data_IF_969892131202
#
_entry.id   IF_969892131202
#
_cell.length_a   1.000
_cell.length_b   1.000
_cell.length_c   1.000
_cell.angle_alpha   90.00
_cell.angle_beta   90.00
_cell.angle_gamma   90.00
#
_symmetry.space_group_name_H-M   'P 1'
#
loop_
_entity.id
_entity.type
_entity.pdbx_description
1 polymer ?
#
# COMPACT_ATOMS: atom_id res chain seq x y z
N UNK A 1 -5.44 36.11 0.98
CA UNK A 1 -6.76 35.97 0.12
C UNK A 1 -6.60 34.64 0.06
N UNK A 2 -7.61 34.07 -0.44
CA UNK A 2 -8.51 32.84 -0.83
C UNK A 2 -7.39 32.49 -2.31
N UNK A 3 -7.22 31.16 -2.00
CA UNK A 3 -6.07 30.69 -3.77
C UNK A 3 -7.55 30.29 -4.58
N UNK A 4 -7.41 31.08 -5.80
CA UNK A 4 -8.16 31.83 -6.96
C UNK A 4 -7.93 30.02 -7.38
N UNK A 5 -6.94 29.16 -7.59
CA UNK A 5 -7.36 27.43 -8.21
C UNK A 5 -7.61 26.48 -7.17
N UNK A 6 -7.96 26.79 -6.35
CA UNK A 6 -8.68 26.10 -5.08
C UNK A 6 -10.39 26.57 -5.08
N UNK A 7 -10.38 27.86 -5.13
CA UNK A 7 -11.88 28.10 -5.06
C UNK A 7 -12.61 28.02 -6.76
N UNK A 8 -12.02 27.63 -7.69
CA UNK A 8 -12.75 27.68 -8.65
C UNK A 8 -12.66 26.29 -8.64
N UNK A 9 -11.93 25.63 -8.68
CA UNK A 9 -12.34 24.29 -8.37
C UNK A 9 -13.54 23.72 -7.47
N UNK A 10 -13.43 23.99 -5.96
CA UNK A 10 -14.54 23.81 -5.15
C UNK A 10 -15.40 24.26 -5.59
N UNK A 11 -16.15 25.45 -6.67
CA UNK A 11 -17.20 25.79 -7.37
C UNK A 11 -17.50 25.07 -8.20
N UNK A 12 -16.66 24.56 -9.40
CA UNK A 12 -16.41 23.31 -10.21
C UNK A 12 -17.34 22.05 -9.62
N UNK A 13 -16.83 21.31 -8.35
CA UNK A 13 -16.92 20.06 -7.69
C UNK A 13 -17.99 20.38 -7.20
N UNK A 14 -18.41 21.27 -6.53
CA UNK A 14 -20.16 21.54 -5.79
C UNK A 14 -20.80 21.69 -6.94
N UNK A 15 -20.92 22.17 -8.37
CA UNK A 15 -21.65 21.81 -9.24
C UNK A 15 -21.77 20.53 -9.65
N UNK A 16 -20.93 19.66 -9.16
CA UNK A 16 -21.01 18.35 -9.61
C UNK A 16 -20.10 18.16 -10.99
N UNK A 17 -18.95 19.01 -11.23
CA UNK A 17 -18.35 18.65 -12.17
C UNK A 17 -17.29 18.14 -12.29
N UNK A 18 -16.60 17.21 -13.02
CA UNK A 18 -15.46 17.14 -13.15
C UNK A 18 -14.59 17.58 -13.01
N UNK A 19 -13.12 17.58 -12.47
CA UNK A 19 -12.21 17.97 -12.88
C UNK A 19 -10.93 16.91 -13.62
N UNK A 20 -10.39 17.99 -14.68
CA UNK A 20 -9.29 17.16 -15.35
C UNK A 20 -8.09 16.85 -14.70
N UNK A 21 -7.76 15.87 -14.74
CA UNK A 21 -6.40 15.20 -14.42
C UNK A 21 -5.49 16.55 -14.18
N UNK A 22 -4.99 17.34 -14.58
CA UNK A 22 -4.50 18.45 -15.15
C UNK A 22 -4.80 19.50 -13.85
N UNK A 23 -6.33 19.61 -13.81
CA UNK A 23 -6.89 20.80 -13.02
C UNK A 23 -6.67 20.06 -11.37
N UNK A 24 -7.16 19.06 -11.52
CA UNK A 24 -6.66 18.12 -9.82
C UNK A 24 -5.53 18.28 -9.69
N UNK A 25 -4.63 17.77 -10.39
CA UNK A 25 -3.09 18.25 -10.22
C UNK A 25 -2.82 19.60 -9.98
N UNK A 26 -3.11 20.46 -10.21
CA UNK A 26 -2.64 22.29 -10.19
C UNK A 26 -3.39 22.54 -8.70
N UNK A 27 -4.79 21.79 -8.35
CA UNK A 27 -5.49 22.25 -6.91
C UNK A 27 -3.98 21.33 -5.70
N UNK A 28 -4.03 20.36 -5.97
CA UNK A 28 -3.23 19.54 -5.34
C UNK A 28 -1.72 20.25 -4.68
N UNK A 29 -1.49 20.91 -5.82
CA UNK A 29 -0.16 21.66 -5.84
C UNK A 29 -0.15 23.17 -5.25
N UNK A 30 -1.48 23.74 -5.45
CA UNK A 30 -1.04 24.54 -4.36
C UNK A 30 -1.69 24.52 -3.08
N UNK A 31 -2.42 23.27 -2.93
CA UNK A 31 -2.52 22.67 -1.10
C UNK A 31 -1.11 22.31 -0.45
N UNK A 32 -0.21 21.19 -1.28
CA UNK A 32 0.94 20.91 -0.71
C UNK A 32 2.01 21.65 -0.84
N UNK A 33 1.80 23.21 -1.44
CA UNK A 33 3.04 23.66 -1.37
C UNK A 33 2.53 24.88 0.03
N UNK A 34 1.30 25.05 0.66
CA UNK A 34 1.13 25.89 1.36
C UNK A 34 0.21 27.13 0.97
N UNK A 35 -0.36 27.17 -0.31
CA UNK A 35 -0.50 28.58 -0.64
C UNK A 35 -2.38 28.28 -0.85
N UNK A 36 -2.85 27.64 -0.09
CA UNK A 36 -3.98 27.43 0.05
C UNK A 36 -4.73 27.44 1.63
N UNK A 37 -5.45 27.93 1.78
CA UNK A 37 -5.74 27.93 3.32
C UNK A 37 -6.65 26.51 3.99
N UNK A 38 -6.53 26.51 5.02
CA UNK A 38 -6.87 25.14 5.57
C UNK A 38 -8.14 25.21 5.29
N UNK A 39 -9.51 26.18 5.42
CA UNK A 39 -10.57 26.09 5.22
C UNK A 39 -10.86 25.89 3.60
N UNK A 40 -10.38 26.37 2.78
CA UNK A 40 -10.31 25.65 1.39
C UNK A 40 -9.93 24.35 1.08
N UNK A 41 -8.75 24.29 1.74
CA UNK A 41 -8.63 22.34 1.43
C UNK A 41 -9.60 21.69 2.12
N UNK A 42 -10.33 22.25 3.27
CA UNK A 42 -11.01 20.88 3.78
C UNK A 42 -12.48 20.81 3.19
N UNK A 43 -12.58 22.26 2.81
CA UNK A 43 -13.85 22.34 1.65
C UNK A 43 -13.57 21.78 0.18
N UNK A 44 -12.37 21.65 0.14
CA UNK A 44 -12.11 21.09 -1.91
C UNK A 44 -12.17 19.34 -1.38
N UNK A 45 -11.99 19.20 -0.17
CA UNK A 45 -11.80 17.55 0.49
C UNK A 45 -13.16 17.09 0.31
N UNK A 46 -14.18 17.65 1.24
CA UNK A 46 -15.36 17.32 1.56
C UNK A 46 -16.02 17.46 0.10
N UNK A 47 -16.47 18.62 -0.72
CA UNK A 47 -17.03 18.22 -1.88
C UNK A 47 -16.34 17.68 -3.00
N UNK A 48 -15.36 17.57 -3.32
CA UNK A 48 -14.97 16.58 -4.02
C UNK A 48 -15.58 14.45 -3.45
N UNK A 49 -15.31 14.20 -2.38
CA UNK A 49 -15.55 13.63 -1.53
C UNK A 49 -17.30 12.95 -1.51
N UNK A 50 -18.00 14.25 -1.84
CA UNK A 50 -19.75 14.40 -1.56
C UNK A 50 -19.92 13.96 -2.93
N UNK A 51 -19.09 14.79 -4.35
CA UNK A 51 -19.52 14.44 -5.71
C UNK A 51 -19.29 13.00 -5.87
N UNK A 52 -18.27 12.65 -5.32
CA UNK A 52 -17.58 11.01 -5.77
C UNK A 52 -16.45 11.50 -6.18
N UNK A 53 -15.50 10.76 -6.17
CA UNK A 53 -14.02 11.05 -6.91
C UNK A 53 -14.40 10.08 -8.25
N UNK A 54 -13.47 10.18 -9.45
CA UNK A 54 -13.08 10.04 -10.35
C UNK A 54 -11.97 9.81 -10.87
N UNK A 55 -11.50 8.68 -12.01
CA UNK A 55 -10.48 8.39 -12.47
C UNK A 55 -9.17 9.75 -12.94
N UNK A 56 -9.64 10.35 -13.26
CA UNK A 56 -9.31 11.77 -14.19
C UNK A 56 -8.62 12.45 -12.63
N UNK A 57 -9.71 12.54 -11.90
CA UNK A 57 -9.28 13.59 -10.60
C UNK A 57 -8.05 12.72 -9.92
N UNK A 58 -8.40 11.06 -9.61
CA UNK A 58 -7.24 10.57 -8.77
C UNK A 58 -6.10 10.48 -9.63
N UNK A 59 -5.78 10.35 -10.94
CA UNK A 59 -5.04 10.26 -11.23
C UNK A 59 -4.39 11.25 -11.63
N UNK A 60 -4.48 13.02 -11.64
CA UNK A 60 -3.85 14.13 -11.50
C UNK A 60 -3.79 14.27 -9.85
N UNK A 61 -4.29 13.84 -8.93
CA UNK A 61 -4.01 13.90 -7.56
C UNK A 61 -2.35 13.03 -7.16
N UNK A 62 -2.37 11.47 -7.54
CA UNK A 62 -1.46 10.98 -7.41
C UNK A 62 -0.07 11.13 -7.86
N UNK A 63 -0.11 12.17 -9.44
CA UNK A 63 0.48 12.54 -10.20
C UNK A 63 1.26 13.35 -9.06
N UNK A 64 0.65 14.63 -8.95
CA UNK A 64 1.36 15.29 -7.99
C UNK A 64 2.01 14.93 -6.42
N UNK A 65 1.46 13.83 -5.92
CA UNK A 65 1.58 13.48 -5.11
C UNK A 65 3.46 13.15 -4.93
N UNK A 66 2.98 12.26 -6.34
CA UNK A 66 4.66 11.47 -6.57
C UNK A 66 5.62 12.37 -7.05
N UNK A 67 5.67 13.68 -8.01
CA UNK A 67 6.36 14.72 -7.98
C UNK A 67 6.79 15.64 -6.44
N UNK A 68 5.96 15.37 -5.32
CA UNK A 68 6.70 16.31 -5.01
C UNK A 68 7.23 15.07 -3.31
N UNK A 69 7.35 13.68 -4.04
CA UNK A 69 8.05 13.18 -3.03
C UNK A 69 9.03 13.02 -3.09
N UNK A 70 10.07 12.60 -1.93
CA UNK A 70 11.32 12.66 -1.91
C UNK A 70 11.94 11.66 -2.72
N UNK A 71 11.92 11.15 -3.85
CA UNK A 71 12.55 10.26 -4.55
C UNK A 71 13.59 8.60 -4.04
N UNK A 72 13.57 7.64 -4.28
CA UNK A 72 14.00 6.54 -3.78
C UNK A 72 14.52 6.16 -4.90
N UNK A 73 15.65 6.06 -5.46
CA UNK A 73 16.85 5.51 -6.82
C UNK A 73 17.14 3.92 -6.16
N UNK A 74 16.65 3.10 -6.86
CA UNK A 74 17.28 1.50 -6.70
C UNK A 74 18.11 1.27 -8.42
N UNK A 75 18.62 0.44 -8.21
CA UNK A 75 19.67 -0.29 -9.41
C UNK A 75 18.60 -1.18 -9.80
N UNK A 76 17.21 -1.52 -9.27
CA UNK A 76 16.14 -2.54 -9.15
C UNK A 76 15.08 -1.76 -10.59
N UNK A 77 14.59 -2.59 -11.31
CA UNK A 77 13.37 -2.26 -12.41
C UNK A 77 12.30 -2.91 -11.71
N UNK A 78 12.09 -3.68 -11.19
CA UNK A 78 11.51 -5.09 -11.37
C UNK A 78 10.89 -4.95 -9.87
N UNK A 79 10.66 -3.58 -9.51
CA UNK A 79 10.07 -3.27 -7.93
C UNK A 79 8.71 -3.33 -7.55
N UNK A 80 8.38 -4.00 -6.48
CA UNK A 80 6.98 -4.43 -5.89
C UNK A 80 6.47 -3.63 -4.68
N UNK A 81 5.39 -3.29 -4.34
CA UNK A 81 4.69 -2.82 -3.41
C UNK A 81 3.45 -3.51 -2.79
N UNK A 82 3.28 -3.36 -2.02
CA UNK A 82 2.27 -4.02 -0.95
C UNK A 82 1.83 -3.20 -0.01
N UNK A 83 0.30 -2.65 -0.55
CA UNK A 83 -0.49 -1.78 0.39
C UNK A 83 -1.86 -1.62 0.14
N UNK A 84 -2.18 -1.12 1.17
CA UNK A 84 -3.74 -1.42 1.11
C UNK A 84 -4.17 0.28 1.71
N UNK A 85 -5.87 -0.12 1.09
CA UNK A 85 -6.37 1.52 2.18
C UNK A 85 -7.13 1.48 3.03
N UNK A 86 -6.63 0.55 4.05
CA UNK A 86 -6.76 0.00 5.63
C UNK A 86 -8.64 0.44 5.79
N UNK A 87 -9.12 0.57 6.80
CA UNK A 87 -10.41 1.30 7.07
C UNK A 87 -11.61 -0.48 7.69
N UNK A 88 -10.94 -1.61 6.87
CA UNK A 88 -11.72 -2.77 7.19
C UNK A 88 -11.42 -3.75 8.33
N UNK A 89 -11.98 -4.59 8.56
CA UNK A 89 -11.72 -5.30 9.67
C UNK A 89 -10.50 -5.69 10.18
N UNK A 90 -9.82 -5.54 11.30
CA UNK A 90 -8.43 -5.56 12.03
C UNK A 90 -7.91 -6.91 11.86
N UNK A 91 -6.82 -7.19 10.89
CA UNK A 91 -5.86 -8.52 10.94
C UNK A 91 -4.56 -7.95 11.45
N UNK A 92 -3.58 -9.39 11.63
CA UNK A 92 -2.39 -8.81 12.18
C UNK A 92 -1.71 -7.90 10.32
N UNK A 93 -0.45 -7.27 10.95
CA UNK A 93 0.01 -7.12 9.27
C UNK A 93 0.48 -8.08 8.38
N UNK A 94 -0.66 -8.53 8.06
CA UNK A 94 -0.57 -9.33 7.14
C UNK A 94 0.56 -8.40 5.66
N UNK A 95 -0.01 -7.77 5.00
CA UNK A 95 0.57 -7.41 3.65
C UNK A 95 2.20 -6.65 3.98
N UNK A 96 2.45 -7.11 5.26
CA UNK A 96 4.09 -6.28 5.83
C UNK A 96 4.60 -7.63 5.93
N UNK A 97 4.26 -8.52 6.36
CA UNK A 97 4.55 -9.62 6.63
C UNK A 97 4.68 -10.71 5.05
N UNK A 98 3.92 -10.43 4.29
CA UNK A 98 4.15 -11.22 3.16
C UNK A 98 4.38 -10.26 2.25
N UNK A 99 5.40 -8.99 2.22
CA UNK A 99 6.65 -8.39 1.88
C UNK A 99 7.66 -9.03 2.46
N UNK A 100 7.67 -9.18 3.67
CA UNK A 100 8.93 -9.92 3.63
C UNK A 100 9.10 -11.72 3.35
N UNK A 101 8.51 -12.37 3.29
CA UNK A 101 8.37 -13.39 2.34
C UNK A 101 8.30 -13.74 0.83
N UNK A 102 7.72 -12.08 0.14
CA UNK A 102 8.16 -12.13 -1.07
C UNK A 102 9.24 -11.59 -1.33
N UNK A 103 10.43 -10.80 -0.35
CA UNK A 103 11.43 -10.12 -0.66
C UNK A 103 12.65 -11.47 -0.50
N UNK A 104 11.99 -12.83 0.48
CA UNK A 104 12.82 -13.69 0.47
C UNK A 104 12.50 -14.90 -0.59
N UNK A 105 11.57 -15.11 -1.76
CA UNK A 105 11.58 -15.06 -2.35
C UNK A 105 12.29 -14.58 -3.61
N UNK A 106 12.91 -13.65 -3.63
CA UNK A 106 13.89 -12.69 -4.61
C UNK A 106 13.36 -11.96 -5.35
N UNK A 107 12.00 -11.46 -5.18
CA UNK A 107 11.13 -10.26 -6.00
C UNK A 107 11.84 -9.11 -4.77
N UNK A 108 12.25 -7.97 -5.68
CA UNK A 108 12.40 -6.21 -4.69
C UNK A 108 11.25 -5.76 -4.53
N UNK A 109 11.46 -5.90 -3.13
CA UNK A 109 10.34 -4.98 -2.37
C UNK A 109 10.51 -3.82 -2.10
N UNK A 110 9.83 -2.75 -2.21
CA UNK A 110 9.56 -1.27 -1.72
C UNK A 110 8.22 -1.10 -1.40
N UNK A 111 8.45 -1.09 -0.14
CA UNK A 111 7.37 -0.46 0.90
C UNK A 111 6.91 0.56 0.82
N UNK A 112 5.49 0.87 0.67
CA UNK A 112 5.57 2.55 1.19
C UNK A 112 4.56 2.15 2.12
N UNK A 113 4.77 2.87 3.35
CA UNK A 113 3.93 2.36 4.36
C UNK A 113 3.80 3.74 5.86
N UNK A 114 3.14 3.93 6.95
CA UNK A 114 2.95 4.52 7.47
C UNK A 114 2.84 4.21 8.97
N UNK A 115 2.24 4.45 10.12
CA UNK A 115 2.10 3.99 11.46
C UNK A 115 -0.07 4.49 11.09
N UNK A 116 -0.50 3.43 11.87
CA UNK A 116 -1.73 3.17 11.25
C UNK A 116 -2.85 4.16 12.37
N UNK A 117 -3.51 4.80 11.61
CA UNK A 117 -4.42 6.09 12.53
C UNK A 117 -5.78 5.21 12.77
N UNK A 118 -6.26 4.13 12.43
CA UNK A 118 -7.34 3.48 12.71
C UNK A 118 -7.57 1.73 13.27
N UNK A 119 -5.87 1.49 12.83
CA UNK A 119 -5.98 0.19 13.65
C UNK A 119 -4.92 0.12 14.87
N UNK A 120 -4.51 -0.90 15.49
CA UNK A 120 -4.02 -0.80 16.72
C UNK A 120 -1.86 -0.61 16.19
N UNK A 121 -1.73 -1.35 15.47
CA UNK A 121 -0.22 -1.66 14.76
C UNK A 121 -0.34 -1.37 12.98
N UNK A 122 0.30 -0.06 12.88
CA UNK A 122 0.84 -0.29 11.32
C UNK A 122 2.24 -0.73 10.47
N UNK A 123 2.39 -1.02 9.81
CA UNK A 123 3.31 -1.15 8.82
C UNK A 123 4.75 -1.01 9.56
N UNK A 124 4.70 0.08 9.53
CA UNK A 124 5.92 1.08 10.52
C UNK A 124 6.07 0.75 11.79
N UNK A 125 4.65 0.69 12.49
CA UNK A 125 4.52 -0.06 14.00
C UNK A 125 5.37 -1.29 14.40
N UNK A 126 4.88 -2.40 13.35
CA UNK A 126 5.32 -3.25 12.88
C UNK A 126 6.93 -3.49 12.62
N UNK A 127 7.28 -2.99 12.18
CA UNK A 127 8.69 -2.92 11.36
C UNK A 127 9.76 -2.32 12.92
N UNK A 128 9.33 -1.46 13.72
CA UNK A 128 10.42 -1.06 14.30
C UNK A 128 10.28 -2.17 15.47
N UNK A 129 8.86 -2.67 15.82
CA UNK A 129 8.99 -4.19 16.54
C UNK A 129 9.55 -5.04 16.61
N UNK A 130 9.96 -5.37 14.76
CA UNK A 130 10.54 -6.32 14.20
C UNK A 130 11.83 -6.00 14.67
N UNK A 131 12.85 -4.91 15.21
CA UNK A 131 13.88 -4.57 15.00
C UNK A 131 14.86 -3.73 13.96
N UNK A 132 13.73 -3.28 13.07
CA UNK A 132 13.78 -2.17 11.31
C UNK A 132 14.01 -0.95 11.94
N UNK A 133 15.31 -0.26 11.38
CA UNK A 133 15.15 1.30 11.85
C UNK A 133 14.39 1.50 10.68
N UNK A 134 13.32 2.54 10.81
CA UNK A 134 12.77 2.75 9.70
C UNK A 134 12.69 4.54 9.16
N UNK A 135 13.67 5.21 9.79
CA UNK A 135 13.97 6.61 9.92
C UNK A 135 15.15 6.48 8.42
N UNK A 136 15.60 5.62 7.87
CA UNK A 136 16.09 5.66 6.63
C UNK A 136 15.95 6.83 5.79
N UNK A 137 17.18 7.73 5.57
CA UNK A 137 16.92 8.98 4.32
C UNK A 137 16.66 8.16 3.29
N UNK A 138 16.38 8.49 1.86
CA UNK A 138 15.81 8.04 0.64
C UNK A 138 16.74 7.02 0.12
N UNK A 139 17.95 7.57 -0.06
CA UNK A 139 19.68 6.89 -0.59
C UNK A 139 19.79 5.79 0.52
N UNK A 140 19.57 5.37 1.80
CA UNK A 140 19.79 4.58 2.55
C UNK A 140 18.79 3.61 1.79
N UNK A 141 17.78 4.06 1.91
CA UNK A 141 16.64 3.31 1.86
C UNK A 141 16.93 2.41 0.15
N UNK A 142 16.72 3.04 -0.72
CA UNK A 142 17.74 2.23 -2.02
C UNK A 142 18.93 1.16 -2.09
N UNK A 143 19.26 1.54 -0.88
CA UNK A 143 20.67 0.65 -0.68
C UNK A 143 20.49 -0.80 -0.20
N UNK A 144 18.96 -0.68 0.92
CA UNK A 144 18.52 -1.78 1.45
C UNK A 144 17.45 -2.52 0.71
N UNK A 145 17.22 -1.51 -0.54
CA UNK A 145 16.08 -2.31 -1.82
C UNK A 145 17.41 -3.32 -2.46
N UNK A 146 18.73 -2.98 -2.69
CA UNK A 146 19.54 -3.21 -3.52
C UNK A 146 20.22 -4.01 -2.68
N UNK A 147 20.52 -3.83 -2.13
CA UNK A 147 21.65 -4.82 -0.99
C UNK A 147 20.64 -5.82 -0.24
N UNK A 148 19.73 -5.65 0.41
CA UNK A 148 18.88 -6.83 0.72
C UNK A 148 17.92 -7.65 -0.19
N UNK A 149 17.33 -6.84 -1.12
CA UNK A 149 15.97 -6.83 -1.24
C UNK A 149 14.66 -6.07 -1.45
N UNK A 150 14.23 -5.65 -0.14
CA UNK A 150 13.79 -4.67 0.56
C UNK A 150 14.10 -3.52 1.61
N UNK A 151 13.50 -2.15 1.10
CA UNK A 151 13.02 -1.35 1.76
C UNK A 151 11.97 -0.73 2.36
N UNK A 152 11.78 -0.10 2.95
CA UNK A 152 10.35 0.59 3.57
C UNK A 152 10.72 1.88 3.56
N UNK A 153 9.71 2.54 2.84
CA UNK A 153 9.55 3.98 2.60
C UNK A 153 8.74 4.32 4.02
N UNK A 154 9.12 4.81 5.29
CA UNK A 154 8.38 5.66 6.09
C UNK A 154 7.45 6.92 5.59
N UNK A 155 6.23 7.39 5.20
CA UNK A 155 5.62 8.23 4.66
C UNK A 155 6.05 9.64 5.10
N UNK A 156 5.81 9.78 6.48
CA UNK A 156 6.32 11.08 6.57
C UNK A 156 7.61 11.64 6.19
N UNK A 157 8.74 10.73 6.16
CA UNK A 157 9.55 10.90 5.83
C UNK A 157 10.20 11.39 4.18
N UNK A 158 9.16 10.88 3.38
CA UNK A 158 8.74 11.00 2.08
C UNK A 158 8.18 12.14 1.17
N UNK A 159 6.97 11.94 1.80
CA UNK A 159 5.86 13.51 1.77
C UNK A 159 6.35 14.00 2.60
N UNK A 160 7.04 14.89 2.75
CA UNK A 160 7.27 16.34 3.64
C UNK A 160 5.73 17.31 3.29
N UNK A 161 5.54 17.40 1.95
CA UNK A 161 4.61 18.50 1.98
C UNK A 161 3.53 18.25 1.99
N UNK A 162 3.02 16.70 2.67
CA UNK A 162 1.66 16.38 3.54
C UNK A 162 1.43 17.18 4.82
N UNK A 163 2.69 18.15 5.15
CA UNK A 163 2.61 18.62 6.54
C UNK A 163 1.29 19.46 6.34
N UNK A 164 0.97 19.97 5.49
CA UNK A 164 -0.04 21.12 4.92
C UNK A 164 -1.60 20.70 4.89
N UNK A 165 -1.38 18.98 4.47
CA UNK A 165 -2.72 18.35 4.69
C UNK A 165 -3.11 17.97 6.01
N UNK A 166 -2.13 17.15 6.60
CA UNK A 166 -2.16 16.16 7.87
C UNK A 166 -3.55 17.16 8.79
N UNK A 167 -3.60 18.51 9.32
CA UNK A 167 -4.09 19.71 9.94
C UNK A 167 -5.84 19.12 9.64
N UNK A 168 -5.58 19.52 8.57
CA UNK A 168 -7.00 19.41 7.99
C UNK A 168 -7.38 18.28 7.74
N UNK A 169 -7.06 16.93 7.49
CA UNK A 169 -7.54 15.84 7.59
C UNK A 169 -7.83 15.06 8.95
N UNK A 170 -7.04 15.51 9.97
CA UNK A 170 -7.38 15.31 11.79
C UNK A 170 -8.42 15.80 11.97
N UNK A 171 -8.70 17.42 11.66
CA UNK A 171 -9.63 18.02 12.01
C UNK A 171 -11.10 17.66 11.37
N UNK A 172 -10.84 17.42 10.26
CA UNK A 172 -12.38 17.02 9.49
C UNK A 172 -12.50 15.54 10.05
N UNK A 173 -12.11 14.44 10.53
CA UNK A 173 -12.27 13.61 11.58
C UNK A 173 -12.90 12.33 10.65
N UNK A 174 -13.02 12.71 8.94
CA UNK A 174 -13.74 11.84 7.88
C UNK A 174 -12.70 11.25 7.01
N UNK A 175 -12.91 10.39 6.36
CA UNK A 175 -12.01 9.47 5.10
C UNK A 175 -12.49 10.32 4.20
N UNK A 176 -11.22 10.86 3.28
CA UNK A 176 -11.37 10.97 2.37
C UNK A 176 -10.32 10.94 0.89
N UNK A 177 -9.78 11.40 -0.17
CA UNK A 177 -9.25 11.00 -1.12
C UNK A 177 -7.80 10.60 -0.83
N UNK A 178 -7.62 11.27 -0.05
CA UNK A 178 -6.45 10.87 0.83
C UNK A 178 -6.09 9.39 1.32
N UNK A 179 -7.10 8.57 1.72
CA UNK A 179 -7.34 7.66 2.13
C UNK A 179 -6.95 6.34 0.83
N UNK A 180 -7.28 6.69 -0.40
CA UNK A 180 -6.69 6.32 -1.82
C UNK A 180 -5.59 6.49 -2.25
N UNK A 181 -5.15 7.84 -2.05
CA UNK A 181 -4.05 8.33 -2.53
C UNK A 181 -2.41 7.78 -2.21
N UNK A 182 -2.20 7.33 -1.07
CA UNK A 182 -1.40 6.43 -0.45
C UNK A 182 -0.38 5.44 -0.88
N UNK A 183 -1.73 4.62 -1.71
CA UNK A 183 -1.08 3.41 -2.37
C UNK A 183 -0.64 3.90 -3.27
N UNK A 184 -1.04 4.95 -4.13
CA UNK A 184 -0.82 5.09 -5.46
C UNK A 184 0.46 6.28 -5.25
N UNK A 185 0.98 6.34 -4.46
CA UNK A 185 2.34 7.28 -5.09
C UNK A 185 3.49 6.83 -4.10
N UNK A 186 4.20 5.68 -4.28
CA UNK A 186 5.17 4.61 -3.74
C UNK A 186 6.27 5.63 -4.08
N UNK A 187 7.39 6.08 -3.58
CA UNK A 187 8.34 7.43 -3.99
C UNK A 187 9.53 6.55 -4.55
N UNK A 188 9.58 4.99 -4.57
CA UNK A 188 10.42 4.57 -5.03
C UNK A 188 9.81 4.09 -6.75
N UNK A 189 8.98 5.07 -7.25
CA UNK A 189 8.15 4.15 -8.74
C UNK A 189 7.84 3.48 -8.82
N UNK A 190 7.50 2.02 -7.90
CA UNK A 190 7.21 0.64 -7.99
C UNK A 190 6.28 0.45 -8.69
N UNK A 191 6.14 -0.17 -10.09
CA UNK A 191 4.52 -0.26 -10.95
C UNK A 191 4.18 -1.73 -10.92
N UNK A 192 4.34 -1.89 -10.04
CA UNK A 192 4.11 -3.91 -9.81
C UNK A 192 3.59 -3.72 -8.47
N UNK A 193 2.08 -3.91 -8.18
CA UNK A 193 1.44 -3.55 -7.01
C UNK A 193 0.89 -4.83 -6.69
N UNK A 194 0.66 -4.81 -4.99
CA UNK A 194 -0.62 -5.76 -4.32
C UNK A 194 -1.25 -4.79 -3.78
N UNK A 195 -2.21 -4.68 -4.51
CA UNK A 195 -3.16 -3.51 -3.43
C UNK A 195 -4.45 -3.49 -2.93
N UNK A 196 -4.80 -3.48 -1.76
CA UNK A 196 -6.07 -4.06 -1.00
C UNK A 196 -6.67 -2.62 -0.49
N UNK A 197 -8.39 -3.23 -0.79
CA UNK A 197 -9.07 -2.06 -1.19
C UNK A 197 -10.36 -2.57 -0.02
N UNK A 198 -10.57 -1.79 0.87
CA UNK A 198 -11.45 -2.13 1.91
C UNK A 198 -12.98 -2.01 1.46
N UNK A 199 -12.80 -0.79 0.56
CA UNK A 199 -14.34 -0.26 0.14
C UNK A 199 -14.38 -0.63 -1.75
N UNK A 200 -15.22 -1.79 -1.90
CA UNK A 200 -15.75 -2.55 -3.27
C UNK A 200 -15.72 -1.48 -4.03
N UNK A 201 -16.33 -0.42 -3.36
CA UNK A 201 -16.72 0.93 -4.43
C UNK A 201 -15.59 1.30 -5.14
N UNK A 202 -14.60 2.07 -4.78
CA UNK A 202 -13.60 2.11 -5.02
C UNK A 202 -12.28 1.27 -6.36
N UNK A 203 -13.20 0.32 -5.65
CA UNK A 203 -12.08 -1.12 -6.79
C UNK A 203 -11.78 -0.57 -8.00
N UNK A 204 -12.83 -0.41 -8.96
CA UNK A 204 -12.70 -0.31 -10.55
C UNK A 204 -11.95 1.32 -10.83
N UNK A 205 -12.47 2.35 -9.75
CA UNK A 205 -11.36 3.54 -9.82
C UNK A 205 -10.06 4.09 -9.51
N UNK A 206 -9.80 3.19 -8.67
CA UNK A 206 -8.64 2.79 -8.20
C UNK A 206 -7.88 1.36 -9.24
N UNK A 207 -7.95 0.59 -10.21
CA UNK A 207 -7.74 -0.13 -11.05
C UNK A 207 -7.15 1.15 -12.41
N UNK A 208 -8.09 1.31 -12.57
CA UNK A 208 -8.11 2.39 -13.53
C UNK A 208 -7.19 3.19 -13.95
N UNK A 209 -7.21 4.06 -12.01
CA UNK A 209 -5.82 4.59 -12.05
C UNK A 209 -4.95 4.23 -12.12
N UNK A 210 -4.90 3.27 -11.82
CA UNK A 210 -3.14 2.74 -11.84
C UNK A 210 -3.11 2.50 -13.17
N UNK A 211 -3.34 2.00 -13.96
CA UNK A 211 -4.00 1.80 -15.81
C UNK A 211 -3.23 3.65 -16.53
N UNK A 212 -4.08 4.46 -15.39
CA UNK A 212 -3.91 5.82 -16.23
C UNK A 212 -1.85 6.34 -15.26
N UNK A 213 -1.61 5.49 -14.30
CA UNK A 213 -0.82 6.24 -13.60
C UNK A 213 0.57 5.03 -14.69
N UNK A 214 0.17 4.52 -15.38
CA UNK A 214 1.33 3.42 -16.14
C UNK A 214 1.87 2.09 -15.00
N UNK A 215 1.16 1.59 -14.41
CA UNK A 215 1.21 0.38 -13.54
C UNK A 215 1.57 -0.41 -14.49
N UNK A 216 2.61 -1.13 -14.36
CA UNK A 216 2.99 -2.60 -15.49
C UNK A 216 1.84 -3.43 -15.15
N UNK A 217 2.20 -4.21 -13.78
CA UNK A 217 1.04 -5.16 -13.19
C UNK A 217 0.52 -4.82 -11.97
N UNK A 218 -0.72 -5.06 -11.78
CA UNK A 218 -1.48 -4.39 -10.63
C UNK A 218 -2.40 -5.36 -9.82
N UNK A 219 -2.61 -6.03 -8.76
CA UNK A 219 -3.82 -6.36 -8.16
C UNK A 219 -4.19 -5.98 -7.12
N UNK A 220 -5.52 -5.22 -7.96
CA UNK A 220 -6.42 -4.33 -6.98
C UNK A 220 -7.38 -5.58 -6.24
N UNK A 221 -7.27 -5.70 -4.95
CA UNK A 221 -8.49 -6.89 -3.92
C UNK A 221 -8.90 -6.48 -3.48
N UNK A 222 -10.35 -6.90 -3.09
CA UNK A 222 -11.46 -6.68 -2.25
C UNK A 222 -12.00 -7.63 -1.69
N UNK A 223 -12.17 -8.17 -0.24
CA UNK A 223 -12.67 -9.30 -0.11
C UNK A 223 -13.98 -9.18 0.61
N UNK A 224 -14.70 -10.11 0.52
CA UNK A 224 -16.43 -10.06 0.85
C UNK A 224 -16.31 -9.91 1.81
N UNK A 225 -15.72 -10.32 3.12
CA UNK A 225 -15.33 -9.89 4.48
C UNK A 225 -15.28 -8.36 5.01
N UNK A 226 -14.43 -7.95 4.12
CA UNK A 226 -14.39 -6.20 4.05
C UNK A 226 -12.66 -6.03 4.18
N UNK A 227 -12.37 -7.23 4.31
CA UNK A 227 -10.59 -7.19 4.27
C UNK A 227 -9.85 -6.17 3.06
N UNK A 228 -8.81 -5.56 3.32
CA UNK A 228 -8.17 -5.16 2.06
C UNK A 228 -6.82 -6.05 1.94
N UNK A 229 -6.96 -7.36 1.84
CA UNK A 229 -6.24 -7.97 1.13
C UNK A 229 -6.60 -9.55 0.88
N UNK A 230 -6.05 -10.21 -0.10
CA UNK A 230 -6.69 -11.57 -0.18
C UNK A 230 -7.18 -12.49 1.13
N UNK A 231 -8.57 -13.01 1.02
CA UNK A 231 -8.67 -13.50 2.37
C UNK A 231 -8.93 -15.07 2.39
N UNK A 232 -8.14 -15.46 3.25
CA UNK A 232 -8.83 -17.06 3.54
C UNK A 232 -9.79 -17.27 4.33
N UNK A 233 -11.09 -16.29 4.87
CA UNK A 233 -12.10 -16.67 5.48
C UNK A 233 -13.11 -16.09 4.43
N UNK A 234 -12.98 -15.26 3.41
CA UNK A 234 -14.14 -15.36 2.29
C UNK A 234 -13.30 -15.15 1.02
N UNK A 235 -14.27 -14.84 -0.27
CA UNK A 235 -14.13 -15.00 -1.57
C UNK A 235 -13.52 -13.26 -1.75
N UNK A 236 -13.04 -12.92 -2.46
CA UNK A 236 -11.87 -11.85 -3.00
C UNK A 236 -12.07 -11.34 -4.30
N UNK A 237 -12.85 -10.47 -5.06
CA UNK A 237 -12.86 -10.25 -6.03
C UNK A 237 -11.61 -9.21 -6.31
N UNK A 238 -10.71 -10.07 -7.46
CA UNK A 238 -9.25 -9.16 -7.86
C UNK A 238 -9.80 -8.58 -9.62
N UNK A 239 -9.28 -7.05 -9.18
CA UNK A 239 -9.15 -6.77 -11.04
C UNK A 239 -7.21 -6.62 -10.83
N UNK A 240 -7.36 -7.16 -11.98
CA UNK A 240 -5.79 -7.12 -12.15
C UNK A 240 -5.61 -6.47 -13.15
N UNK A 241 -4.48 -5.65 -13.34
CA UNK A 241 -4.31 -4.56 -14.49
C UNK A 241 -2.85 -4.89 -14.86
N UNK A 242 -2.46 -5.30 -16.04
CA UNK A 242 -2.04 -5.31 -17.26
C UNK A 242 -2.35 -5.19 -17.78
N UNK A 243 -0.65 -4.91 -18.90
CA UNK A 243 -0.39 -4.26 -20.52
C UNK A 243 -1.69 -3.38 -20.60
N UNK A 244 -1.49 -2.82 -19.51
CA UNK A 244 -2.75 -1.46 -19.85
C UNK A 244 -4.17 -1.46 -19.99
N UNK A 245 -4.41 -2.29 -19.53
CA UNK A 245 -5.85 -3.51 -19.14
C UNK A 245 -5.99 -3.87 -18.30
N UNK A 246 -7.22 -3.37 -17.67
CA UNK A 246 -8.22 -4.59 -16.55
C UNK A 246 -8.84 -5.55 -16.58
N UNK A 247 -8.82 -6.61 -16.06
CA UNK A 247 -9.16 -8.27 -16.19
C UNK A 247 -10.13 -8.37 -14.94
N UNK A 248 -11.00 -8.79 -14.43
CA UNK A 248 -11.79 -9.30 -13.59
C UNK A 248 -11.75 -10.70 -13.06
N UNK A 249 -11.08 -11.37 -11.72
CA UNK A 249 -11.03 -12.93 -11.51
C UNK A 249 -11.61 -13.07 -10.01
N UNK A 250 -11.72 -14.16 -9.28
CA UNK A 250 -12.24 -14.18 -8.35
C UNK A 250 -10.91 -15.49 -7.15
N UNK A 251 -10.58 -15.01 -6.36
CA UNK A 251 -9.67 -15.65 -5.72
C UNK A 251 -10.48 -16.49 -4.38
N UNK A 252 -10.69 -17.88 -4.28
CA UNK A 252 -11.62 -18.32 -3.53
C UNK A 252 -10.97 -19.40 -1.96
N UNK A 253 -11.39 -18.94 -0.95
CA UNK A 253 -10.99 -19.27 0.55
C UNK A 253 -10.14 -21.06 -0.01
N UNK A 254 -9.63 -22.01 0.55
CA UNK A 254 -9.39 -23.05 0.40
C UNK A 254 -8.84 -23.54 -1.04
N UNK A 255 -8.88 -22.94 -1.87
CA UNK A 255 -7.87 -22.74 -3.30
C UNK A 255 -6.17 -22.92 -2.74
N UNK A 256 -5.35 -23.67 -3.81
CA UNK A 256 -4.05 -23.72 -3.23
C UNK A 256 -3.47 -24.42 -1.99
N UNK A 257 -4.04 -25.01 -1.81
CA UNK A 257 -4.16 -25.96 -0.50
C UNK A 257 -3.89 -24.93 0.83
N UNK A 258 -4.26 -24.02 0.83
CA UNK A 258 -4.54 -23.37 1.79
C UNK A 258 -6.43 -23.05 2.68
N UNK A 259 -5.76 -23.62 4.22
CA UNK A 259 -7.26 -23.86 5.03
C UNK A 259 -8.53 -22.57 5.24
N UNK A 260 -9.08 -22.48 4.90
CA UNK A 260 -9.81 -21.44 5.02
C UNK A 260 -9.86 -21.10 6.79
N UNK A 261 -10.41 -20.21 7.03
CA UNK A 261 -10.32 -19.49 8.12
C UNK A 261 -11.37 -18.77 8.72
N UNK A 262 -11.34 -18.82 9.64
CA UNK A 262 -12.42 -17.12 11.00
C UNK A 262 -11.56 -15.60 10.58
N UNK A 263 -12.02 -14.75 10.52
CA UNK A 263 -11.39 -13.78 10.90
C UNK A 263 -10.65 -13.51 12.00
N UNK A 264 -11.41 -14.12 13.40
CA UNK A 264 -10.86 -13.70 14.42
C UNK A 264 -9.75 -14.37 14.74
N UNK A 265 -9.59 -15.75 13.78
CA UNK A 265 -8.16 -16.86 13.57
C UNK A 265 -6.90 -15.52 13.30
N UNK A 266 -6.85 -14.82 12.27
CA UNK A 266 -5.95 -13.88 12.08
C UNK A 266 -5.94 -12.17 12.63
N UNK A 267 -7.19 -12.16 13.56
CA UNK A 267 -7.17 -10.57 13.89
C UNK A 267 -5.60 -10.33 14.69
N UNK A 268 -5.66 -8.83 14.44
CA UNK A 268 -4.44 -7.95 14.91
C UNK A 268 -4.00 -7.39 16.24
N UNK A 269 -3.20 -7.43 16.87
CA UNK A 269 -2.72 -6.80 18.13
C UNK A 269 -1.98 -5.61 18.29
N UNK A 270 -1.64 -5.66 19.60
CA UNK A 270 -0.13 -4.79 19.76
C UNK A 270 0.88 -4.62 18.69
N UNK A 271 1.55 -3.74 18.64
CA UNK A 271 3.07 -3.88 17.75
C UNK A 271 4.05 -5.01 18.23
N UNK A 272 4.07 -5.62 19.70
CA UNK A 272 4.68 -6.19 20.07
C UNK A 272 4.14 -7.88 19.65
N UNK A 273 2.40 -7.77 20.00
CA UNK A 273 1.99 -9.48 19.62
C UNK A 273 1.85 -9.60 18.03
N UNK A 274 1.85 -8.55 17.30
CA UNK A 274 2.02 -8.49 15.46
C UNK A 274 3.46 -8.97 15.27
N UNK A 275 4.73 -9.04 16.11
CA UNK A 275 5.79 -8.68 15.67
C UNK A 275 6.43 -9.86 15.87
N UNK A 276 5.32 -10.63 17.26
CA UNK A 276 5.75 -12.21 17.59
C UNK A 276 5.04 -12.93 16.41
N UNK A 277 3.70 -12.55 16.09
CA UNK A 277 3.44 -13.44 15.04
C UNK A 277 3.67 -13.34 13.95
N UNK A 278 4.37 -12.29 13.37
CA UNK A 278 5.39 -12.18 11.73
C UNK A 278 6.31 -13.09 11.72
N UNK A 279 6.90 -13.17 12.99
CA UNK A 279 8.38 -13.83 13.30
C UNK A 279 7.46 -15.48 13.44
N UNK A 280 7.15 -15.94 14.02
CA UNK A 280 6.59 -17.14 13.79
C UNK A 280 6.08 -17.65 12.76
N UNK A 281 5.05 -16.50 11.98
CA UNK A 281 5.54 -17.34 10.13
C UNK A 281 6.04 -17.43 9.48
N UNK A 282 7.15 -16.38 9.63
CA UNK A 282 8.27 -16.13 9.15
C UNK A 282 9.06 -17.14 9.64
N UNK A 283 9.31 -18.14 10.66
CA UNK A 283 9.64 -19.31 10.47
C UNK A 283 9.05 -20.28 10.83
N UNK A 284 8.14 -20.38 10.24
CA UNK A 284 7.41 -21.55 9.71
C UNK A 284 6.38 -22.44 10.62
N UNK A 285 5.83 -21.67 11.13
CA UNK A 285 4.74 -22.08 12.36
C UNK A 285 3.22 -22.29 11.22
N UNK A 286 2.58 -23.61 11.54
CA UNK A 286 1.73 -23.52 10.50
C UNK A 286 0.40 -22.83 11.13
N UNK A 287 -0.57 -22.75 10.46
CA UNK A 287 -1.97 -21.89 11.02
C UNK A 287 -2.04 -21.07 9.81
N UNK A 288 -3.89 -20.24 10.78
CA UNK A 288 -4.40 -19.88 10.00
C UNK A 288 -3.34 -18.21 9.36
N UNK A 289 -2.52 -17.48 10.11
CA UNK A 289 -2.46 -16.57 9.81
C UNK A 289 -0.82 -16.96 8.69
N UNK A 290 -0.04 -17.85 8.65
CA UNK A 290 0.59 -18.75 7.72
C UNK A 290 0.05 -18.51 6.53
N UNK A 291 -1.59 -19.61 6.34
CA UNK A 291 -1.96 -19.45 5.40
C UNK A 291 -2.46 -18.28 4.60
N UNK A 292 -2.95 -17.41 5.19
CA UNK A 292 -3.55 -15.68 4.60
C UNK A 292 -2.03 -15.06 4.16
N UNK A 293 -0.66 -15.36 5.22
CA UNK A 293 0.09 -14.94 4.10
C UNK A 293 1.08 -15.41 2.99
N UNK A 294 0.43 -16.83 3.15
CA UNK A 294 1.25 -17.49 1.72
C UNK A 294 -0.12 -16.96 0.67
N UNK A 295 -1.36 -17.03 0.75
CA UNK A 295 -1.87 -16.28 -0.55
C UNK A 295 -1.49 -14.91 -0.60
N UNK A 296 -1.20 -13.72 0.16
CA UNK A 296 -0.89 -12.51 0.11
C UNK A 296 0.91 -12.31 -0.33
N UNK A 297 1.53 -13.29 -0.25
CA UNK A 297 2.93 -13.34 -0.35
C UNK A 297 3.01 -14.07 -2.24
N UNK A 298 2.10 -14.72 -2.02
CA UNK A 298 2.15 -15.58 -3.81
C UNK A 298 1.73 -14.69 -4.84
N UNK A 299 0.65 -13.78 -4.16
CA UNK A 299 0.10 -12.97 -4.84
C UNK A 299 1.28 -11.51 -5.71
N UNK A 300 1.97 -10.61 -4.37
CA UNK A 300 3.39 -10.23 -4.55
C UNK A 300 4.05 -10.86 -5.38
N UNK A 301 4.54 -12.28 -5.04
CA UNK A 301 5.65 -13.04 -5.83
C UNK A 301 5.00 -12.89 -7.60
N UNK A 302 3.85 -12.69 -7.72
CA UNK A 302 2.84 -13.32 -9.25
C UNK A 302 3.25 -11.81 -9.67
N UNK A 303 2.95 -10.55 -8.84
CA UNK A 303 2.76 -9.54 -9.52
C UNK A 303 4.40 -8.73 -9.85
N UNK A 304 5.16 -9.28 -8.88
CA UNK A 304 6.48 -9.21 -9.07
C UNK A 304 7.18 -9.77 -10.20
N UNK A 305 6.53 -10.99 -11.10
CA UNK A 305 6.88 -11.55 -12.12
C UNK A 305 7.94 -12.84 -11.94
N UNK A 306 7.88 -13.34 -10.48
CA UNK A 306 8.58 -14.42 -10.01
C UNK A 306 7.90 -15.32 -10.71
N UNK A 307 6.45 -15.36 -10.60
CA UNK A 307 5.61 -16.73 -10.61
C UNK A 307 4.92 -16.39 -11.85
N UNK A 308 4.38 -17.40 -12.22
CA UNK A 308 3.53 -17.20 -13.88
C UNK A 308 2.19 -16.94 -13.49
N UNK A 309 1.49 -17.42 -12.10
CA UNK A 309 0.06 -17.36 -11.77
C UNK A 309 0.26 -17.26 -10.32
N UNK A 310 -1.27 -16.86 -9.29
CA UNK A 310 -1.09 -17.35 -8.21
C UNK A 310 -0.70 -18.55 -7.31
N UNK A 311 -1.26 -19.70 -7.57
CA UNK A 311 -0.94 -21.11 -7.78
C UNK A 311 0.84 -21.23 -7.47
N UNK A 312 1.34 -21.00 -8.30
CA UNK A 312 3.03 -20.72 -8.52
C UNK A 312 3.41 -19.83 -7.53
N UNK A 313 3.22 -19.01 -7.29
CA UNK A 313 3.26 -17.65 -6.23
C UNK A 313 3.06 -18.38 -4.88
N UNK A 314 2.16 -18.78 -4.92
CA UNK A 314 1.69 -19.49 -3.36
C UNK A 314 2.79 -20.63 -3.04
N UNK A 315 3.11 -21.44 -4.06
CA UNK A 315 4.66 -22.40 -3.48
C UNK A 315 5.31 -21.73 -3.48
N UNK A 316 6.00 -20.75 -3.95
CA UNK A 316 7.64 -20.14 -3.90
C UNK A 316 7.44 -19.47 -2.19
N UNK A 317 6.63 -18.96 -1.97
CA UNK A 317 5.81 -18.42 -0.81
C UNK A 317 6.52 -19.11 0.01
N UNK A 318 5.84 -20.92 0.29
CA UNK A 318 5.90 -21.59 0.97
C UNK A 318 7.37 -21.92 0.85
N UNK A 319 8.06 -22.09 -0.20
CA UNK A 319 9.45 -22.83 0.34
C UNK A 319 10.18 -21.35 0.24
N UNK A 320 10.09 -20.03 0.35
CA UNK A 320 10.86 -19.12 1.03
C UNK A 320 10.32 -19.07 2.30
N UNK A 321 9.37 -19.39 3.40
CA UNK A 321 9.44 -19.97 4.15
C UNK A 321 9.99 -21.35 4.85
N UNK A 322 9.51 -21.96 4.36
CA UNK A 322 10.38 -23.66 5.15
C UNK A 322 11.92 -23.59 4.56
N UNK A 323 12.52 -22.92 3.73
CA UNK A 323 13.84 -23.00 3.67
C UNK A 323 14.58 -22.08 4.73
N UNK A 324 13.62 -21.15 5.60
CA UNK A 324 13.95 -20.13 6.08
C UNK A 324 14.07 -18.85 5.79
N UNK A 325 14.70 -19.10 4.49
CA UNK A 325 14.86 -17.59 3.65
C UNK A 325 14.09 -16.30 3.70
N UNK A 326 12.87 -16.51 4.43
CA UNK A 326 12.12 -15.34 4.53
C UNK A 326 12.42 -15.04 5.74
N UNK A 327 12.90 -15.55 7.27
CA UNK A 327 13.12 -15.56 8.12
C UNK A 327 14.57 -14.49 8.20
N UNK A 328 15.60 -15.27 7.55
CA UNK A 328 16.91 -14.64 7.54
C UNK A 328 16.85 -13.46 6.38
N UNK A 329 15.93 -12.69 5.80
CA UNK A 329 16.11 -11.81 5.01
C UNK A 329 15.64 -10.77 6.08
N UNK A 330 14.55 -10.92 7.07
CA UNK A 330 14.46 -9.93 8.58
C UNK A 330 15.62 -9.58 8.73
N UNK A 331 15.97 -10.96 9.16
CA UNK A 331 17.49 -10.64 10.35
C UNK A 331 18.43 -9.84 9.27
N UNK A 332 18.65 -10.04 8.25
CA UNK A 332 19.54 -8.93 7.05
C UNK A 332 18.99 -8.10 7.31
N UNK A 333 17.83 -7.58 7.11
CA UNK A 333 17.24 -6.01 6.65
C UNK A 333 17.27 -4.99 8.59
N UNK A 334 17.22 -6.03 9.07
CA UNK A 334 17.69 -5.52 11.02
C UNK A 334 18.78 -4.97 10.83
N UNK A 335 19.85 -6.04 10.40
CA UNK A 335 21.23 -5.60 10.61
C UNK A 335 21.79 -4.59 9.82
N UNK A 336 20.97 -4.59 8.36
CA UNK A 336 21.38 -3.54 7.51
C UNK A 336 21.08 -2.18 7.47
N UNK A 337 19.89 -2.29 8.17
CA UNK A 337 19.04 -1.02 8.31
C UNK A 337 19.52 -0.27 9.91
N UNK A 338 20.36 -0.84 11.01
CA UNK A 338 21.08 -0.47 11.67
C UNK A 338 22.25 0.06 11.51
N UNK A 339 23.16 -0.81 10.52
CA UNK A 339 24.48 -0.02 9.81
C UNK A 339 24.53 1.39 9.43
N UNK A 340 23.33 0.90 8.37
CA UNK A 340 23.04 2.36 7.70
C UNK A 340 22.20 3.21 8.24
N UNK A 341 21.78 4.00 9.65
CA UNK A 341 21.20 4.65 10.35
C UNK A 341 22.18 5.13 11.43
N UNK A 342 23.05 4.55 11.26
CA UNK A 342 24.54 5.30 12.10
C UNK A 342 25.54 6.08 11.08
#
# INVERSE_FOLDING_TARGET
>A
MPNEVVTRAIDAVCAGDHLTADHAAAVLAEIMEGRAEEVQTGAFLIALRAKGETVPELVGLARTMRSLASPVASSREDLVDTAGTGGGPSTFNVSTTAALVAAGAGCAVAKHGNRSNTSRCGSADLLEALGVNIELAPKQVGRCIDEVGFGFMFAPRHHAAMAHVVPVRKALGVRTIFNFLGPLTNPAGARRQLLGVSDRHYQETIAEALVGLGSERALVVAAEDGVDELSTSARTRVIEVADGRTAEWFAEPGEHGLAAAELDDVAGGSPEENAAASRAVLGGEPGPRRDLVLLNAGAAIYVGGAAADLGEGVERAREAIDSGAALGLLDRLVAATAELGD
#
